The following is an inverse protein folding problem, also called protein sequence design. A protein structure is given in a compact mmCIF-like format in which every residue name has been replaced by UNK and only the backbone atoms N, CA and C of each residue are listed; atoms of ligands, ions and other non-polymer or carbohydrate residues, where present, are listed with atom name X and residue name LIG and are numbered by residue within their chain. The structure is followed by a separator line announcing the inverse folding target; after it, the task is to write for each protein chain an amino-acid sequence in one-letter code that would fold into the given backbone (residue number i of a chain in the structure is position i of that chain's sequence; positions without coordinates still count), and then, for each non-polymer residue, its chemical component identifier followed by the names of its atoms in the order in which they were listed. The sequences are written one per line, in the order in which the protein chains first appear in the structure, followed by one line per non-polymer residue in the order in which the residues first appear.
data_IF_737862021643
#
_entry.id   IF_737862021643
#
_cell.length_a   1.000
_cell.length_b   1.000
_cell.length_c   1.000
_cell.angle_alpha   90.00
_cell.angle_beta   90.00
_cell.angle_gamma   90.00
#
_symmetry.space_group_name_H-M   'P 1'
#
loop_
_entity.id
_entity.type
_entity.pdbx_description
1 polymer ?
#
# COMPACT_ATOMS: atom_id res chain seq x y z
N UNK A 1 10.57 -31.20 15.82
CA UNK A 1 9.92 -29.97 15.88
C UNK A 1 11.22 -29.28 14.99
N UNK A 2 11.34 -28.52 13.51
CA UNK A 2 12.59 -27.43 13.49
C UNK A 2 12.36 -26.03 14.25
N UNK A 3 12.91 -26.09 14.73
CA UNK A 3 12.87 -24.55 15.25
C UNK A 3 12.71 -23.39 14.39
N UNK A 4 11.90 -23.08 13.68
CA UNK A 4 12.15 -22.28 12.55
C UNK A 4 13.35 -20.47 12.51
N UNK A 5 14.06 -20.91 11.74
CA UNK A 5 15.09 -19.88 12.30
C UNK A 5 14.67 -18.55 11.61
N UNK A 6 15.15 -18.05 12.81
CA UNK A 6 14.60 -16.48 12.92
C UNK A 6 15.47 -15.30 11.53
N UNK A 7 14.86 -14.26 11.62
CA UNK A 7 15.88 -13.19 10.33
C UNK A 7 16.81 -12.61 11.35
N UNK A 8 16.77 -12.35 12.58
CA UNK A 8 17.64 -12.26 13.56
C UNK A 8 18.70 -12.97 13.67
N UNK A 9 18.75 -14.33 13.98
CA UNK A 9 19.72 -15.87 13.71
C UNK A 9 20.11 -15.77 12.22
N UNK A 10 19.25 -15.57 11.20
CA UNK A 10 19.76 -15.46 9.37
C UNK A 10 20.76 -14.43 9.88
N UNK A 11 20.85 -13.27 9.85
CA UNK A 11 21.44 -12.19 9.79
C UNK A 11 22.88 -12.78 10.75
N UNK A 12 22.72 -12.80 12.11
CA UNK A 12 23.81 -13.33 12.52
C UNK A 12 24.61 -14.47 12.06
N UNK A 13 24.03 -15.39 11.46
CA UNK A 13 24.50 -16.26 10.82
C UNK A 13 25.47 -16.02 9.37
N UNK A 14 25.32 -15.06 8.53
CA UNK A 14 25.19 -14.27 7.50
C UNK A 14 26.71 -13.12 8.32
N UNK A 15 26.90 -12.92 9.53
CA UNK A 15 27.50 -11.39 9.98
C UNK A 15 26.93 -10.29 9.51
N UNK A 16 26.00 -10.26 9.38
CA UNK A 16 25.44 -8.80 9.37
C UNK A 16 25.44 -8.46 10.01
N UNK A 17 25.44 -6.55 10.31
CA UNK A 17 24.90 -5.67 11.19
C UNK A 17 23.36 -5.82 11.90
N UNK A 18 23.14 -5.69 12.84
CA UNK A 18 21.32 -5.42 13.41
C UNK A 18 20.94 -4.79 12.89
N UNK A 19 19.76 -5.29 12.71
CA UNK A 19 18.70 -4.30 11.87
C UNK A 19 18.34 -3.12 12.10
N UNK A 20 19.08 -2.31 13.14
CA UNK A 20 19.15 -1.24 13.33
C UNK A 20 20.29 -0.49 12.59
N UNK A 21 21.40 -0.73 11.34
CA UNK A 21 21.55 0.18 10.96
C UNK A 21 20.86 0.88 9.35
N UNK A 22 19.62 0.24 9.21
CA UNK A 22 19.03 0.34 7.81
C UNK A 22 18.46 -1.54 6.83
N UNK A 23 17.60 -1.10 5.95
CA UNK A 23 17.54 -2.31 5.47
C UNK A 23 18.29 -3.33 4.72
N UNK A 24 17.93 -4.71 5.16
CA UNK A 24 18.77 -5.54 4.57
C UNK A 24 18.73 -5.83 2.85
N UNK A 25 20.07 -4.60 1.94
CA UNK A 25 20.02 -5.14 0.55
C UNK A 25 19.90 -6.43 -0.07
N UNK A 26 19.36 -7.29 -0.58
CA UNK A 26 19.69 -8.25 -1.75
C UNK A 26 21.45 -8.41 -2.14
N UNK A 27 21.79 -7.29 -2.77
CA UNK A 27 23.69 -7.28 -2.61
C UNK A 27 24.55 -7.23 -1.04
N UNK A 28 23.72 -6.47 -0.23
CA UNK A 28 24.54 -6.95 0.82
C UNK A 28 24.22 -8.08 1.35
N UNK A 29 23.09 -8.61 1.30
CA UNK A 29 22.95 -10.37 1.55
C UNK A 29 23.99 -11.47 0.69
N UNK A 30 24.04 -11.06 0.09
CA UNK A 30 24.68 -11.78 -1.25
C UNK A 30 26.36 -11.87 -1.25
N UNK A 31 27.05 -10.48 -0.78
CA UNK A 31 28.27 -10.09 -0.25
C UNK A 31 28.69 -11.26 0.96
N UNK A 32 27.92 -10.80 2.18
CA UNK A 32 28.43 -11.34 3.15
C UNK A 32 28.02 -12.98 3.22
N UNK A 33 26.79 -13.39 2.49
CA UNK A 33 26.68 -14.89 1.62
C UNK A 33 28.18 -15.73 1.18
N UNK A 34 28.35 -14.77 0.04
CA UNK A 34 29.46 -15.20 -0.50
C UNK A 34 31.05 -15.43 -0.04
N UNK A 35 31.23 -14.55 1.05
CA UNK A 35 32.42 -13.99 1.59
C UNK A 35 32.46 -15.47 2.90
N UNK A 36 31.33 -15.61 3.34
CA UNK A 36 31.34 -16.44 4.47
C UNK A 36 31.65 -18.28 3.97
N UNK A 37 30.33 -18.41 2.95
CA UNK A 37 30.46 -19.44 2.01
C UNK A 37 31.64 -20.45 1.73
N UNK A 38 32.66 -19.27 0.89
CA UNK A 38 34.24 -19.85 0.82
C UNK A 38 35.01 -20.31 1.94
N UNK A 39 35.04 -19.30 2.99
CA UNK A 39 35.88 -20.20 3.64
C UNK A 39 35.37 -21.08 5.04
N UNK A 40 33.95 -21.79 4.75
CA UNK A 40 33.66 -23.24 5.30
C UNK A 40 32.67 -23.84 3.85
N UNK A 41 32.97 -23.89 3.02
CA UNK A 41 32.96 -24.76 1.93
C UNK A 41 33.60 -25.80 1.85
N UNK A 42 32.84 -26.97 2.10
CA UNK A 42 33.05 -28.14 2.62
C UNK A 42 34.47 -29.31 1.57
N UNK A 43 34.37 -28.41 0.94
CA UNK A 43 35.45 -28.81 -0.20
C UNK A 43 37.02 -28.34 0.35
N UNK A 44 36.97 -27.52 0.87
CA UNK A 44 38.04 -26.54 0.99
C UNK A 44 38.15 -26.73 2.52
N UNK A 45 37.43 -26.63 3.44
CA UNK A 45 37.35 -26.98 4.98
C UNK A 45 36.97 -28.59 5.73
N UNK A 46 38.14 -28.80 5.81
CA UNK A 46 38.35 -30.32 7.04
C UNK A 46 37.07 -30.25 8.08
N UNK A 47 37.31 -29.43 8.61
CA UNK A 47 36.33 -29.71 9.73
C UNK A 47 34.90 -30.62 9.41
N UNK A 48 34.71 -31.40 10.13
CA UNK A 48 33.24 -32.27 10.31
C UNK A 48 32.15 -31.10 10.14
N UNK A 49 32.12 -29.85 10.96
CA UNK A 49 31.11 -28.81 10.83
C UNK A 49 31.13 -28.51 9.55
N UNK A 50 31.45 -28.45 8.84
CA UNK A 50 31.91 -27.86 7.63
C UNK A 50 30.36 -27.41 6.83
N UNK A 51 30.05 -28.82 6.54
CA UNK A 51 28.68 -29.00 5.73
C UNK A 51 27.62 -28.60 6.84
N UNK A 52 27.29 -28.58 7.91
CA UNK A 52 26.00 -28.45 8.79
C UNK A 52 26.07 -26.70 8.91
N UNK A 53 27.13 -26.15 8.79
CA UNK A 53 27.55 -24.90 8.69
C UNK A 53 26.99 -24.01 7.74
N UNK A 54 27.71 -24.78 6.39
CA UNK A 54 27.51 -24.19 4.76
C UNK A 54 26.26 -24.40 4.78
N UNK A 55 24.99 -25.34 5.23
CA UNK A 55 23.63 -25.73 5.28
C UNK A 55 22.88 -24.48 5.62
N UNK A 56 23.24 -24.02 7.02
CA UNK A 56 23.05 -23.14 8.29
C UNK A 56 23.06 -21.72 7.10
N UNK A 57 24.21 -21.52 6.71
CA UNK A 57 24.58 -20.22 5.96
C UNK A 57 23.58 -19.63 4.63
N UNK A 58 23.55 -20.98 3.88
CA UNK A 58 22.34 -21.00 3.18
C UNK A 58 21.00 -20.92 3.32
N UNK A 59 20.86 -21.82 3.98
CA UNK A 59 19.21 -21.38 4.64
C UNK A 59 18.97 -19.82 5.52
N UNK A 60 20.06 -19.56 5.97
CA UNK A 60 20.13 -17.63 6.38
C UNK A 60 19.79 -16.94 5.48
N UNK A 61 20.67 -17.07 4.30
CA UNK A 61 20.83 -16.50 2.54
C UNK A 61 19.46 -16.16 2.23
N UNK A 62 18.40 -17.59 2.01
CA UNK A 62 17.75 -17.89 1.24
C UNK A 62 16.47 -17.03 1.73
N UNK A 63 16.17 -17.29 3.80
CA UNK A 63 15.39 -16.23 4.08
C UNK A 63 15.33 -14.97 3.98
N UNK A 64 16.39 -14.96 3.71
CA UNK A 64 16.95 -13.05 3.77
C UNK A 64 16.66 -12.42 2.71
N UNK A 65 16.94 -13.35 1.92
CA UNK A 65 16.93 -12.69 0.39
C UNK A 65 15.19 -12.78 -0.09
N UNK A 66 14.41 -13.66 0.31
CA UNK A 66 12.99 -13.99 -0.25
C UNK A 66 12.33 -12.76 0.81
N UNK A 67 12.91 -12.91 1.88
CA UNK A 67 12.33 -11.16 2.59
C UNK A 67 12.44 -10.40 2.12
N UNK A 68 13.48 -9.83 1.83
CA UNK A 68 14.28 -8.53 1.28
C UNK A 68 13.84 -8.10 0.06
N UNK A 69 13.59 -9.50 -0.98
CA UNK A 69 12.75 -8.75 -2.30
C UNK A 69 11.29 -8.67 -2.13
N UNK A 70 10.29 -9.77 -1.22
CA UNK A 70 9.01 -9.33 -0.43
C UNK A 70 8.94 -7.89 -0.11
N UNK A 71 9.93 -7.13 0.91
CA UNK A 71 9.77 -5.88 1.58
C UNK A 71 10.01 -4.78 0.61
N UNK A 72 11.03 -5.05 -0.66
CA UNK A 72 10.88 -3.90 -1.78
C UNK A 72 9.74 -3.81 -2.78
N UNK A 73 8.82 -4.96 -2.91
CA UNK A 73 8.03 -5.51 -3.76
C UNK A 73 6.52 -4.74 -3.06
N UNK A 74 6.32 -4.99 -1.26
CA UNK A 74 6.02 -4.34 -0.95
C UNK A 74 5.91 -3.02 -0.52
N UNK A 75 7.25 -2.25 -0.70
CA UNK A 75 7.29 -0.78 -0.25
C UNK A 75 7.15 -0.56 -2.03
N UNK A 76 7.45 -0.92 -3.04
CA UNK A 76 6.89 -0.26 -4.50
C UNK A 76 5.34 -0.65 -4.52
N UNK A 77 4.50 -1.45 -3.93
CA UNK A 77 3.36 -1.45 -4.21
C UNK A 77 2.63 -0.48 -3.59
N UNK A 78 2.90 0.00 -2.52
CA UNK A 78 2.50 0.91 -1.16
C UNK A 78 2.89 2.80 -2.02
N UNK A 79 3.89 2.70 -2.39
CA UNK A 79 4.69 3.78 -3.18
C UNK A 79 3.08 4.06 -4.56
N UNK A 80 3.15 3.28 -5.26
CA UNK A 80 2.19 2.92 -6.44
C UNK A 80 1.10 3.40 -6.04
N UNK A 81 0.41 2.77 -4.76
CA UNK A 81 -0.70 3.15 -4.30
C UNK A 81 -1.40 4.38 -3.80
N UNK A 82 -0.11 4.96 -3.06
CA UNK A 82 -0.04 6.47 -2.65
C UNK A 82 0.01 7.28 -3.98
N UNK A 83 0.95 7.46 -4.78
CA UNK A 83 0.54 7.77 -6.37
C UNK A 83 -0.67 7.94 -6.80
N UNK A 84 -1.12 7.04 -6.95
CA UNK A 84 -2.71 6.89 -7.22
C UNK A 84 -3.59 7.16 -6.52
N UNK A 85 -3.30 7.16 -5.34
CA UNK A 85 -4.51 7.76 -4.21
C UNK A 85 -4.36 9.39 -4.45
N UNK A 86 -2.70 9.48 -4.45
CA UNK A 86 -2.32 11.05 -4.88
C UNK A 86 -3.55 12.04 -6.29
N UNK A 87 -3.33 11.44 -7.12
CA UNK A 87 -3.58 11.36 -8.44
C UNK A 87 -5.48 11.73 -8.54
N UNK A 88 -6.26 10.34 -7.61
CA UNK A 88 -7.42 10.61 -7.70
C UNK A 88 -7.41 11.77 -6.94
N UNK A 89 -7.23 11.83 -5.57
CA UNK A 89 -7.21 13.22 -5.11
C UNK A 89 -7.25 14.88 -5.39
N UNK A 90 -6.68 14.72 -6.46
CA UNK A 90 -6.51 15.80 -7.13
C UNK A 90 -7.44 16.24 -8.19
N UNK A 91 -7.98 14.83 -9.08
CA UNK A 91 -8.78 14.49 -9.84
C UNK A 91 -10.05 15.38 -9.32
N UNK A 92 -9.99 14.47 -7.85
CA UNK A 92 -11.53 14.98 -7.47
C UNK A 92 -11.83 16.16 -7.06
N UNK A 93 -10.41 17.00 -5.97
CA UNK A 93 -10.70 18.75 -6.26
C UNK A 93 -10.89 19.49 -7.25
N UNK A 94 -10.81 18.56 -8.56
CA UNK A 94 -10.66 20.15 -10.01
C UNK A 94 -9.26 20.14 -10.37
N UNK A 95 -8.74 20.34 -9.55
CA UNK A 95 -7.04 20.20 -9.46
C UNK A 95 -6.32 19.37 -10.85
N UNK A 96 -7.16 18.68 -11.12
CA UNK A 96 -6.58 17.51 -12.48
C UNK A 96 -7.72 18.12 -13.82
N UNK A 97 -7.58 18.14 -15.08
CA UNK A 97 -8.40 18.05 -16.26
C UNK A 97 -8.09 16.67 -16.93
N UNK A 98 -9.66 15.97 -17.40
CA UNK A 98 -9.58 15.13 -18.26
C UNK A 98 -8.38 14.27 -18.90
N UNK A 99 -7.84 14.97 -19.91
CA UNK A 99 -6.99 14.96 -20.86
C UNK A 99 -5.21 14.91 -19.96
N UNK A 100 -5.21 15.86 -18.36
CA UNK A 100 -4.20 15.72 -18.05
C UNK A 100 -3.81 14.16 -17.23
N UNK A 101 -5.28 13.73 -16.16
CA UNK A 101 -5.37 12.26 -15.42
C UNK A 101 -5.15 11.46 -16.46
N UNK A 102 -5.94 11.29 -17.83
CA UNK A 102 -5.67 10.27 -18.53
C UNK A 102 -3.89 9.66 -18.88
N UNK A 103 -2.92 11.16 -18.90
CA UNK A 103 -1.56 11.14 -19.09
C UNK A 103 -0.72 10.68 -18.44
N UNK A 104 -1.29 11.25 -16.55
CA UNK A 104 -0.78 10.76 -15.62
C UNK A 104 -1.30 9.34 -15.04
N UNK A 105 -2.00 8.99 -15.62
CA UNK A 105 -2.65 7.70 -14.83
C UNK A 105 -2.03 6.49 -15.84
N UNK A 106 -1.67 6.93 -17.30
CA UNK A 106 -0.84 6.75 -17.80
C UNK A 106 0.65 6.44 -17.88
N UNK A 107 1.13 7.32 -17.39
CA UNK A 107 2.58 7.55 -16.78
C UNK A 107 2.78 6.47 -15.50
N UNK A 108 1.41 6.07 -14.36
CA UNK A 108 1.79 5.19 -13.40
C UNK A 108 1.46 3.62 -14.15
N UNK A 109 1.06 3.34 -15.46
CA UNK A 109 0.99 2.15 -15.66
C UNK A 109 -0.14 1.64 -15.96
N UNK A 110 -1.33 2.90 -15.17
CA UNK A 110 -2.40 2.15 -15.05
C UNK A 110 -3.64 2.57 -16.90
N UNK A 111 -3.10 0.90 -17.01
CA UNK A 111 -3.91 0.65 -18.51
C UNK A 111 -5.18 1.11 -19.01
N UNK A 112 -5.33 1.71 -19.54
CA UNK A 112 -7.13 1.95 -20.15
C UNK A 112 -7.57 0.32 -20.75
N UNK A 113 -8.39 -0.01 -19.75
CA UNK A 113 -9.09 -1.47 -20.65
C UNK A 113 -9.50 -1.06 -22.13
N UNK A 114 -9.05 -2.10 -23.03
CA UNK A 114 -9.67 -2.00 -24.29
C UNK A 114 -11.02 -1.77 -24.64
N UNK A 115 -11.43 -0.99 -25.31
CA UNK A 115 -13.08 -0.76 -26.04
C UNK A 115 -13.60 -1.96 -26.02
N UNK A 116 -13.28 -3.44 -26.43
CA UNK A 116 -13.54 -4.56 -26.53
C UNK A 116 -13.54 -5.16 -25.12
N UNK A 117 -13.42 -4.70 -24.28
CA UNK A 117 -13.78 -5.26 -23.12
C UNK A 117 -15.42 -4.84 -22.27
N UNK A 118 -15.40 -3.95 -23.31
CA UNK A 118 -17.06 -3.47 -22.92
C UNK A 118 -17.04 -2.35 -22.00
N UNK A 119 -16.21 -2.14 -20.84
CA UNK A 119 -16.52 -1.01 -19.46
C UNK A 119 -15.65 0.22 -20.74
N UNK A 120 -17.38 1.28 -20.53
CA UNK A 120 -17.30 2.58 -21.35
C UNK A 120 -17.14 3.12 -19.81
N UNK A 121 -15.94 3.47 -19.98
CA UNK A 121 -15.23 4.65 -18.74
C UNK A 121 -15.28 6.05 -19.61
N UNK A 122 -16.11 6.05 -20.54
CA UNK A 122 -16.91 7.59 -21.08
C UNK A 122 -17.89 7.39 -20.15
N UNK A 123 -18.97 6.62 -19.20
CA UNK A 123 -20.00 6.60 -18.49
C UNK A 123 -18.92 7.60 -17.36
N UNK A 124 -18.98 8.73 -17.27
CA UNK A 124 -18.75 9.84 -16.33
C UNK A 124 -19.12 9.07 -15.24
N UNK A 125 -19.19 8.41 -14.35
CA UNK A 125 -19.64 8.78 -12.37
C UNK A 125 -20.37 10.11 -12.67
N UNK A 126 -21.54 9.63 -12.83
CA UNK A 126 -22.28 10.82 -12.56
C UNK A 126 -22.75 10.89 -11.25
N UNK A 127 -21.93 11.70 -10.87
CA UNK A 127 -22.10 11.64 -8.54
C UNK A 127 -23.37 12.39 -9.00
N UNK A 128 -24.07 11.44 -8.27
CA UNK A 128 -25.50 11.90 -7.50
C UNK A 128 -26.50 12.87 -7.77
N UNK A 129 -26.45 13.41 -8.98
CA UNK A 129 -27.44 14.50 -9.88
C UNK A 129 -28.34 13.63 -10.43
N UNK A 130 -27.81 12.52 -10.51
CA UNK A 130 -29.01 11.70 -11.95
C UNK A 130 -30.39 10.94 -10.75
N UNK A 131 -31.31 11.78 -10.87
CA UNK A 131 -32.31 10.86 -10.13
C UNK A 131 -32.69 9.87 -10.03
N UNK A 132 -32.36 8.83 -9.25
CA UNK A 132 -32.93 7.58 -8.88
C UNK A 132 -33.79 7.75 -7.74
N UNK A 133 -35.24 7.24 -7.95
CA UNK A 133 -36.02 7.21 -6.89
C UNK A 133 -35.63 6.55 -5.30
N UNK A 134 -36.37 6.89 -4.45
CA UNK A 134 -35.73 6.59 -3.16
C UNK A 134 -35.93 5.23 -3.43
N UNK A 135 -36.34 4.08 -4.06
CA UNK A 135 -37.05 2.83 -3.87
C UNK A 135 -35.42 2.07 -3.86
N UNK A 136 -34.87 2.24 -5.12
CA UNK A 136 -33.58 1.80 -5.11
C UNK A 136 -32.23 1.96 -4.50
N UNK A 137 -32.36 2.89 -3.84
CA UNK A 137 -31.84 3.36 -2.41
C UNK A 137 -31.49 2.32 -1.32
N UNK A 138 -32.65 2.28 -0.85
CA UNK A 138 -33.19 0.89 0.39
C UNK A 138 -32.57 -0.07 0.16
N UNK A 139 -32.77 -0.82 -0.89
CA UNK A 139 -31.98 -2.03 -1.41
C UNK A 139 -30.44 -2.22 -1.30
N UNK A 140 -30.13 -0.81 -2.23
CA UNK A 140 -28.26 -0.72 -1.52
C UNK A 140 -27.79 -0.78 -0.20
N UNK A 141 -28.72 -0.06 0.52
CA UNK A 141 -28.47 0.23 1.83
C UNK A 141 -28.85 -1.03 2.72
N UNK A 142 -30.20 -1.73 2.74
CA UNK A 142 -30.02 -3.39 3.35
C UNK A 142 -28.76 -4.23 3.04
N UNK A 143 -28.39 -4.42 1.65
CA UNK A 143 -27.28 -4.77 0.76
C UNK A 143 -26.16 -4.64 1.64
N UNK A 144 -25.71 -3.14 2.27
CA UNK A 144 -24.04 -2.84 2.50
C UNK A 144 -24.68 -3.22 4.11
N UNK A 145 -26.03 -3.25 4.56
CA UNK A 145 -26.10 -3.57 6.50
C UNK A 145 -25.35 -4.97 6.72
N UNK A 146 -26.41 -5.97 5.51
CA UNK A 146 -26.03 -7.51 5.99
C UNK A 146 -24.22 -7.44 5.47
N UNK A 147 -23.36 -7.15 5.06
CA UNK A 147 -22.47 -6.86 4.13
C UNK A 147 -21.40 -6.87 6.17
N UNK A 148 -22.12 -5.82 6.41
CA UNK A 148 -21.41 -5.08 7.71
C UNK A 148 -21.73 -6.07 8.96
N UNK A 149 -23.38 -6.87 9.11
CA UNK A 149 -23.23 -7.59 10.24
C UNK A 149 -22.70 -8.47 10.15
N UNK A 150 -22.17 -9.49 9.46
CA UNK A 150 -20.97 -10.59 8.80
C UNK A 150 -20.11 -10.39 9.07
N UNK A 151 -19.66 -9.27 9.12
CA UNK A 151 -18.28 -8.69 9.34
C UNK A 151 -18.24 -8.25 11.10
N UNK A 152 -19.41 -8.65 11.48
CA UNK A 152 -18.94 -8.10 13.07
C UNK A 152 -18.81 -6.83 13.29
N UNK A 153 -18.96 -5.56 12.16
CA UNK A 153 -19.22 -4.24 12.13
C UNK A 153 -20.44 -3.59 12.57
N UNK A 154 -20.63 -2.89 14.26
CA UNK A 154 -21.77 -2.19 14.55
C UNK A 154 -22.10 -1.24 13.17
N UNK A 155 -22.95 -1.02 12.69
CA UNK A 155 -23.70 0.09 11.85
C UNK A 155 -24.60 1.10 12.42
N UNK A 156 -23.72 1.91 13.02
CA UNK A 156 -24.50 3.13 13.46
C UNK A 156 -25.17 3.76 12.36
N UNK A 157 -26.69 4.04 12.23
CA UNK A 157 -27.36 4.73 11.53
C UNK A 157 -27.47 5.92 12.59
N UNK A 158 -27.11 6.85 11.96
CA UNK A 158 -27.01 8.35 12.33
C UNK A 158 -28.21 9.02 11.93
N UNK A 159 -29.07 8.89 13.05
CA UNK A 159 -30.36 9.82 12.63
C UNK A 159 -30.18 11.01 12.03
N UNK A 160 -29.64 11.41 11.10
CA UNK A 160 -29.57 12.94 10.12
C UNK A 160 -30.85 13.62 10.60
N UNK A 161 -31.19 14.25 11.74
CA UNK A 161 -32.49 15.27 11.78
C UNK A 161 -31.71 16.21 11.53
N UNK A 162 -32.30 16.64 9.99
CA UNK A 162 -31.95 17.70 9.08
C UNK A 162 -32.49 18.93 10.22
N UNK A 163 -32.24 19.56 11.02
CA UNK A 163 -32.90 20.99 11.55
C UNK A 163 -32.21 22.12 10.52
N UNK A 164 -33.27 22.65 9.99
CA UNK A 164 -32.92 23.24 8.79
C UNK A 164 -32.89 24.56 10.21
N UNK A 165 -31.23 25.23 9.85
CA UNK A 165 -30.98 26.39 10.53
C UNK A 165 -31.55 27.65 9.91
N UNK A 166 -32.72 28.23 10.45
CA UNK A 166 -33.22 29.39 9.96
C UNK A 166 -32.31 30.30 11.12
N UNK A 167 -31.77 31.15 9.77
CA UNK A 167 -31.78 33.09 9.51
C UNK A 167 -30.46 32.95 11.04
N UNK A 168 -29.43 33.28 10.83
CA UNK A 168 -28.79 34.35 11.30
C UNK A 168 -28.21 35.56 10.61
N UNK A 169 -29.01 36.75 10.61
CA UNK A 169 -28.34 37.78 9.97
C UNK A 169 -27.35 38.34 10.81
N UNK A 170 -26.30 38.60 10.43
CA UNK A 170 -24.70 39.33 10.88
C UNK A 170 -23.95 40.01 10.50
N UNK A 171 -24.17 40.86 10.22
CA UNK A 171 -23.72 42.44 9.83
C UNK A 171 -22.01 42.36 9.71
N UNK A 172 -21.93 43.43 9.11
CA UNK A 172 -20.79 43.84 8.45
C UNK A 172 -19.77 44.38 9.78
N UNK A 173 -18.43 44.09 9.58
CA UNK A 173 -17.31 45.01 9.86
C UNK A 173 -16.33 44.82 9.28
N UNK A 174 -16.37 46.38 8.47
CA UNK A 174 -15.15 46.61 7.47
C UNK A 174 -13.91 46.85 8.13
N UNK A 175 -12.92 46.20 7.87
CA UNK A 175 -11.56 46.61 8.67
C UNK A 175 -10.37 46.96 7.93
N UNK A 176 -10.52 48.41 6.83
CA UNK A 176 -9.40 48.98 6.34
C UNK A 176 -8.09 49.27 7.17
N UNK A 177 -6.85 49.24 7.36
CA UNK A 177 -6.34 50.08 7.84
C UNK A 177 -5.41 49.32 8.57
N UNK A 178 -4.36 48.85 7.80
CA UNK A 178 -2.72 49.29 8.28
C UNK A 178 -1.68 49.08 7.06
N UNK A 179 -1.21 50.23 6.83
CA UNK A 179 0.31 50.20 5.79
C UNK A 179 0.98 50.20 6.88
N UNK A 180 2.47 49.50 7.11
CA UNK A 180 3.28 50.64 7.65
C UNK A 180 4.56 49.41 6.88
#
# INVERSE_FOLDING_TARGET
MDAGLTPAQAADALGLPMPGSGPYTPNLIRRHYLRRAVRVHPDKCRDPGAVQEFQRLKAAHDLLLSRAVGDAHSAAEAAASADLLSTFLRAMTGKLRDASLEAELASLGVYRPPEAFGVDLAIRFQGADGGRGPEESADAKAALRDVFAQQGVPWEEEEGGAKAGTGGDGREASNEDAAW
#
